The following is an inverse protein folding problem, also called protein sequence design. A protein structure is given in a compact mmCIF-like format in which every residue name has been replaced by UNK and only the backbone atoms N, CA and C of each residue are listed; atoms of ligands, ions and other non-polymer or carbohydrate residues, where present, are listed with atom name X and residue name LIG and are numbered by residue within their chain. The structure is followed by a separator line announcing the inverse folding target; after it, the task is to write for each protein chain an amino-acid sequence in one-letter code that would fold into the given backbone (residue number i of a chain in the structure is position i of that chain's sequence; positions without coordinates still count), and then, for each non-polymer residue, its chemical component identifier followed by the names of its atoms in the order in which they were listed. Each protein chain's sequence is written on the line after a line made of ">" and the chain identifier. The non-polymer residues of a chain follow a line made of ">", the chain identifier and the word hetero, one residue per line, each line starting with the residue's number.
data_IF_191992701710
#
_entry.id   IF_191992701710
#
_cell.length_a   1.000
_cell.length_b   1.000
_cell.length_c   1.000
_cell.angle_alpha   90.00
_cell.angle_beta   90.00
_cell.angle_gamma   90.00
#
_symmetry.space_group_name_H-M   'P 1'
#
loop_
_entity.id
_entity.type
_entity.pdbx_description
1 polymer ?
#
# COMPACT_ATOMS: atom_id res chain seq x y z
N UNK A 1 23.43 62.38 9.86
CA UNK A 1 23.75 60.94 8.83
C UNK A 1 21.86 60.29 9.55
N UNK A 2 21.12 60.07 8.60
CA UNK A 2 20.15 59.15 8.94
C UNK A 2 20.43 57.61 8.04
N UNK A 3 20.53 56.44 8.88
CA UNK A 3 20.68 55.16 8.29
C UNK A 3 19.17 54.87 8.01
N UNK A 4 18.94 54.38 6.33
CA UNK A 4 18.15 53.87 6.04
C UNK A 4 18.24 52.32 5.85
N UNK A 5 17.61 51.73 6.50
CA UNK A 5 17.68 50.38 6.51
C UNK A 5 16.80 49.76 5.12
N UNK A 6 17.58 49.21 4.46
CA UNK A 6 16.60 48.51 3.67
C UNK A 6 15.97 47.36 3.91
N UNK A 7 15.16 47.11 4.44
CA UNK A 7 14.39 45.81 4.64
C UNK A 7 14.28 44.97 3.07
N UNK A 8 14.95 43.97 2.83
CA UNK A 8 15.18 43.30 1.58
C UNK A 8 13.32 42.02 2.34
N UNK A 9 12.83 42.26 1.70
CA UNK A 9 11.74 41.06 1.65
C UNK A 9 12.14 39.96 0.96
N UNK A 10 12.50 38.88 1.61
CA UNK A 10 12.42 37.46 0.82
C UNK A 10 10.88 36.47 0.15
N UNK A 11 10.68 37.23 -0.52
CA UNK A 11 9.83 36.08 -0.82
C UNK A 11 9.69 34.85 -1.22
N UNK A 12 10.04 33.88 -0.30
CA UNK A 12 9.53 32.74 -0.38
C UNK A 12 8.25 32.38 -1.30
N UNK A 13 8.40 32.20 -2.71
CA UNK A 13 7.92 31.64 -3.51
C UNK A 13 7.40 29.98 -3.45
N UNK A 14 6.67 29.50 -2.38
CA UNK A 14 6.24 28.21 -2.18
C UNK A 14 5.53 28.14 -3.30
N UNK A 15 6.39 27.10 -4.63
CA UNK A 15 5.22 26.87 -5.58
C UNK A 15 4.14 25.95 -4.99
N UNK A 16 3.21 25.99 -5.10
CA UNK A 16 2.05 24.82 -4.35
C UNK A 16 1.82 24.36 -5.60
N UNK A 17 2.47 22.84 -5.79
CA UNK A 17 2.10 21.99 -6.60
C UNK A 17 0.75 21.14 -6.03
N UNK A 18 -0.52 21.60 -7.05
CA UNK A 18 -1.93 21.46 -6.64
C UNK A 18 -1.70 20.40 -7.49
N UNK A 19 -2.11 19.36 -6.69
CA UNK A 19 -2.64 18.10 -6.70
C UNK A 19 -4.15 17.95 -7.41
N UNK A 20 -3.93 17.04 -8.69
CA UNK A 20 -5.05 17.30 -9.53
C UNK A 20 -5.86 15.62 -9.39
N UNK A 21 -6.65 15.91 -9.13
CA UNK A 21 -7.84 14.61 -8.88
C UNK A 21 -8.02 14.69 -10.28
N UNK A 22 -7.42 13.68 -11.56
CA UNK A 22 -7.96 13.48 -13.03
C UNK A 22 -9.13 12.61 -13.37
N UNK A 23 -9.42 11.86 -12.36
CA UNK A 23 -10.12 10.99 -12.66
C UNK A 23 -10.78 10.54 -11.07
N UNK A 24 -12.29 10.04 -11.27
CA UNK A 24 -12.88 9.48 -9.78
C UNK A 24 -13.92 9.02 -10.29
N UNK A 25 -13.71 7.52 -10.05
CA UNK A 25 -14.86 6.25 -10.64
C UNK A 25 -15.40 5.54 -9.20
N UNK A 26 -15.87 5.59 -8.76
CA UNK A 26 -17.18 5.08 -8.24
C UNK A 26 -17.32 3.41 -8.26
N UNK A 27 -17.08 2.56 -7.69
CA UNK A 27 -16.65 1.37 -7.66
C UNK A 27 -18.25 0.17 -7.56
N UNK A 28 -17.92 -1.13 -7.66
CA UNK A 28 -19.05 -1.61 -7.21
C UNK A 28 -18.98 -1.92 -5.94
N UNK A 29 -20.18 -1.89 -5.53
CA UNK A 29 -20.83 -2.45 -3.99
C UNK A 29 -19.81 -4.03 -3.34
N UNK A 30 -19.26 -4.86 -4.65
CA UNK A 30 -19.02 -5.86 -4.46
C UNK A 30 -17.35 -5.54 -4.21
N UNK A 31 -16.73 -5.02 -4.24
CA UNK A 31 -15.55 -3.96 -3.54
C UNK A 31 -15.43 -2.98 -2.96
N UNK A 32 -16.28 -3.21 -2.07
CA UNK A 32 -16.76 -1.97 -1.22
C UNK A 32 -15.05 -1.37 0.43
N UNK A 33 -14.77 -2.65 0.52
CA UNK A 33 -13.35 -2.81 1.41
C UNK A 33 -12.43 -2.99 0.30
N UNK A 34 -12.48 -2.48 -1.09
CA UNK A 34 -11.17 -1.84 -1.94
C UNK A 34 -9.79 -2.23 -1.24
N UNK A 35 -8.77 -2.92 -1.21
CA UNK A 35 -7.28 -2.74 -0.64
C UNK A 35 -6.57 -3.27 -1.51
N UNK A 36 -5.19 -3.04 -1.84
CA UNK A 36 -4.29 -3.28 -2.72
C UNK A 36 -4.52 -2.87 -4.17
N UNK A 37 -3.76 -2.56 -5.09
CA UNK A 37 -3.90 -2.28 -6.25
C UNK A 37 -2.53 -2.75 -7.39
N UNK A 38 -2.92 -3.29 -8.60
CA UNK A 38 -2.14 -3.78 -9.25
C UNK A 38 -2.80 -3.64 -10.99
N UNK A 39 -1.75 -3.69 -11.58
CA UNK A 39 -2.20 -3.80 -13.04
C UNK A 39 -1.22 -5.01 -14.33
N UNK A 40 -2.65 -6.11 -14.05
CA UNK A 40 -2.27 -6.92 -15.11
C UNK A 40 -2.97 -6.92 -16.76
N UNK A 41 -1.71 -7.32 -17.72
CA UNK A 41 -2.79 -7.12 -19.32
C UNK A 41 -3.41 -6.25 -19.63
N UNK A 42 -3.17 -4.53 -18.83
CA UNK A 42 -4.26 -3.32 -18.92
C UNK A 42 -5.34 -3.62 -18.44
N UNK A 43 -5.64 -4.36 -17.02
CA UNK A 43 -6.51 -4.49 -16.42
C UNK A 43 -5.99 -4.28 -14.57
N UNK A 44 -6.91 -3.27 -13.95
CA UNK A 44 -6.77 -3.05 -12.56
C UNK A 44 -6.81 -4.72 -11.72
N UNK A 45 -6.29 -5.21 -11.24
CA UNK A 45 -6.33 -5.89 -9.77
C UNK A 45 -6.96 -5.20 -8.38
N UNK A 46 -7.63 -5.78 -7.89
CA UNK A 46 -7.57 -5.90 -6.48
C UNK A 46 -8.58 -6.80 -6.07
N UNK A 47 -8.55 -6.41 -4.19
CA UNK A 47 -9.63 -7.41 -3.06
C UNK A 47 -10.19 -6.51 -2.33
N UNK A 48 -11.15 -7.44 -2.01
CA UNK A 48 -11.35 -6.85 -0.88
C UNK A 48 -10.67 -7.34 0.83
N UNK A 49 -10.09 -6.15 1.52
CA UNK A 49 -9.73 -6.33 2.83
C UNK A 49 -10.34 -7.87 3.97
N UNK A 50 -10.98 -7.72 5.05
CA UNK A 50 -10.84 -8.60 5.76
C UNK A 50 -12.42 -9.55 5.29
N UNK A 51 -12.09 -10.60 5.95
CA UNK A 51 -13.69 -11.49 5.97
C UNK A 51 -14.21 -12.09 4.57
N UNK A 52 -14.12 -11.21 3.36
CA UNK A 52 -14.90 -11.78 1.94
C UNK A 52 -14.60 -13.05 1.30
N UNK A 53 -14.93 -13.62 0.56
CA UNK A 53 -14.44 -14.60 -0.16
C UNK A 53 -12.81 -14.10 -0.99
N UNK A 54 -11.89 -15.19 -0.89
CA UNK A 54 -10.96 -15.31 -1.13
C UNK A 54 -10.70 -14.92 -2.40
N UNK A 55 -10.88 -13.68 -2.85
CA UNK A 55 -11.05 -13.08 -5.17
C UNK A 55 -9.93 -11.99 -4.91
N UNK A 56 -9.39 -12.20 -6.41
CA UNK A 56 -9.25 -11.18 -7.07
C UNK A 56 -10.50 -10.34 -7.56
N UNK A 57 -10.67 -9.11 -8.16
CA UNK A 57 -11.21 -8.62 -9.14
C UNK A 57 -10.33 -7.80 -10.21
N UNK A 58 -10.91 -8.30 -11.30
CA UNK A 58 -9.95 -7.13 -12.32
C UNK A 58 -11.00 -6.97 -13.14
N UNK A 59 -10.65 -4.91 -12.97
CA UNK A 59 -11.52 -4.07 -13.46
C UNK A 59 -10.91 -3.85 -15.00
N UNK A 60 -11.69 -3.21 -15.58
CA UNK A 60 -11.63 -2.22 -16.83
C UNK A 60 -11.29 -1.05 -16.23
N UNK A 61 -10.88 -0.05 -17.25
CA UNK A 61 -10.15 1.65 -17.31
C UNK A 61 -11.56 2.04 -16.60
N UNK A 62 -12.69 1.93 -16.63
CA UNK A 62 -13.36 2.55 -15.70
C UNK A 62 -13.90 2.16 -14.67
N UNK A 63 -13.42 1.32 -14.03
CA UNK A 63 -13.43 0.25 -12.71
C UNK A 63 -14.58 -0.79 -12.33
N UNK A 64 -15.12 -0.85 -14.01
CA UNK A 64 -16.18 -2.32 -13.87
C UNK A 64 -15.34 -3.67 -13.59
N UNK A 65 -15.88 -4.31 -12.89
CA UNK A 65 -15.67 -5.68 -13.17
C UNK A 65 -16.28 -6.48 -14.57
N UNK A 66 -14.69 -7.29 -14.82
CA UNK A 66 -14.87 -7.89 -16.15
C UNK A 66 -14.20 -9.67 -16.04
N UNK A 67 -13.70 -9.68 -14.30
CA UNK A 67 -13.49 -10.72 -14.00
C UNK A 67 -13.63 -11.31 -12.40
N UNK A 68 -13.44 -12.13 -11.82
CA UNK A 68 -13.15 -12.24 -10.81
C UNK A 68 -12.57 -13.92 -11.08
N UNK A 69 -11.55 -14.01 -9.72
CA UNK A 69 -10.28 -14.99 -9.56
C UNK A 69 -10.46 -15.16 -8.48
N UNK A 70 -11.56 -16.66 -8.02
CA UNK A 70 -11.38 -17.24 -6.67
C UNK A 70 -9.94 -17.93 -6.42
N UNK A 71 -9.16 -18.21 -5.42
CA UNK A 71 -8.06 -18.48 -4.99
C UNK A 71 -8.53 -19.49 -4.22
N UNK A 72 -8.23 -20.91 -4.66
CA UNK A 72 -8.60 -22.00 -4.22
C UNK A 72 -7.90 -22.40 -3.12
N UNK A 73 -8.34 -22.87 -1.84
CA UNK A 73 -7.30 -23.40 -0.96
C UNK A 73 -6.70 -22.71 -0.15
N UNK A 74 -7.19 -21.52 -0.30
CA UNK A 74 -6.88 -20.41 1.22
C UNK A 74 -8.23 -19.68 1.69
N UNK A 75 -8.44 -18.77 2.54
CA UNK A 75 -9.05 -17.62 3.12
C UNK A 75 -8.58 -16.23 3.16
N UNK A 76 -9.83 -15.42 3.00
CA UNK A 76 -9.35 -14.02 3.41
C UNK A 76 -9.69 -14.01 5.19
N UNK A 77 -8.22 -13.62 5.55
CA UNK A 77 -8.09 -13.62 6.87
C UNK A 77 -8.20 -11.84 7.31
N UNK A 78 -7.41 -11.77 6.68
CA UNK A 78 -7.05 -9.97 6.83
C UNK A 78 -6.17 -9.47 5.90
N UNK A 79 -6.41 -9.24 4.90
CA UNK A 79 -5.97 -9.17 3.12
C UNK A 79 -6.02 -7.48 2.91
N UNK A 80 -4.49 -7.22 2.97
CA UNK A 80 -4.07 -5.42 3.03
C UNK A 80 -3.28 -5.47 1.72
N UNK A 81 -2.91 -5.94 1.33
CA UNK A 81 -1.92 -5.41 -0.31
C UNK A 81 -1.53 -6.75 -1.11
N UNK A 82 -1.75 -6.17 -2.59
CA UNK A 82 -1.08 -6.93 -3.73
C UNK A 82 -0.02 -6.37 -4.55
N UNK A 83 1.18 -7.11 -4.79
CA UNK A 83 2.35 -7.02 -5.86
C UNK A 83 2.16 -7.48 -6.55
N UNK A 84 2.97 -7.40 -7.77
CA UNK A 84 3.62 -8.75 -8.61
C UNK A 84 4.99 -8.30 -8.88
N UNK A 85 5.38 -9.87 -9.62
CA UNK A 85 6.49 -9.66 -10.40
C UNK A 85 6.11 -10.21 -11.68
N UNK A 86 6.99 -10.40 -13.07
CA UNK A 86 6.62 -10.79 -14.24
C UNK A 86 5.61 -12.23 -14.54
N UNK A 87 5.72 -12.85 -13.03
CA UNK A 87 5.39 -14.22 -13.47
C UNK A 87 4.23 -14.80 -12.19
N UNK A 88 4.16 -13.88 -11.04
CA UNK A 88 3.37 -14.44 -9.81
C UNK A 88 2.75 -12.69 -9.37
N UNK A 89 1.24 -13.28 -8.80
CA UNK A 89 0.95 -11.86 -7.99
C UNK A 89 0.96 -12.52 -6.48
N UNK A 90 1.22 -11.72 -5.72
CA UNK A 90 1.88 -11.90 -4.34
C UNK A 90 0.17 -11.20 -3.30
N UNK A 91 -0.62 -11.53 -2.51
CA UNK A 91 -1.40 -11.04 -2.04
C UNK A 91 -1.16 -10.92 -0.26
N UNK A 92 -1.29 -10.38 0.46
CA UNK A 92 -0.92 -10.09 1.45
C UNK A 92 -1.65 -9.94 3.17
N UNK A 93 -2.03 -11.30 3.26
CA UNK A 93 -2.77 -12.01 4.34
C UNK A 93 -1.82 -11.44 5.49
N UNK A 94 -2.07 -10.33 6.16
CA UNK A 94 -0.90 -9.94 6.85
C UNK A 94 -1.33 -8.84 7.95
N UNK A 95 -2.70 -8.74 7.75
CA UNK A 95 -3.68 -7.09 8.65
C UNK A 95 -3.26 -7.43 10.21
N UNK A 96 -2.46 -7.02 11.34
CA UNK A 96 -2.89 -7.60 12.35
C UNK A 96 -2.90 -6.26 13.27
N UNK A 97 -4.18 -5.90 13.19
CA UNK A 97 -4.62 -4.66 14.04
C UNK A 97 -4.80 -4.66 15.89
N UNK A 98 -5.07 -5.81 15.86
CA UNK A 98 -4.62 -5.85 17.30
C UNK A 98 -3.07 -7.00 18.30
N UNK A 99 -1.97 -6.63 17.03
CA UNK A 99 -1.02 -7.61 17.32
C UNK A 99 -1.29 -8.96 17.77
N UNK A 100 -2.58 -9.68 17.94
CA UNK A 100 -2.99 -10.88 18.16
C UNK A 100 -2.27 -12.22 17.00
N UNK A 101 -2.52 -11.64 15.96
CA UNK A 101 -1.80 -12.76 14.65
C UNK A 101 -0.53 -13.44 14.58
N UNK A 102 -0.94 -15.17 14.55
CA UNK A 102 0.52 -15.89 14.18
C UNK A 102 0.48 -16.77 13.05
N UNK A 103 -0.47 -16.25 11.79
CA UNK A 103 -0.92 -16.89 11.03
C UNK A 103 -0.66 -16.15 9.58
N UNK A 104 -0.09 -14.60 9.67
CA UNK A 104 0.53 -13.86 8.46
C UNK A 104 1.16 -14.66 7.59
N UNK A 105 0.28 -14.36 6.52
CA UNK A 105 1.20 -14.99 5.09
C UNK A 105 1.21 -14.16 3.83
N UNK A 106 1.77 -14.15 3.03
CA UNK A 106 1.80 -13.95 1.37
C UNK A 106 1.27 -15.28 0.72
N UNK A 107 0.31 -14.93 0.19
CA UNK A 107 -0.21 -15.83 -0.94
C UNK A 107 0.23 -15.51 -2.07
N UNK A 108 1.35 -16.31 -2.55
CA UNK A 108 1.68 -16.67 -4.05
C UNK A 108 1.26 -17.10 -5.38
N UNK A 109 0.64 -16.33 -6.24
CA UNK A 109 -0.29 -17.28 -7.15
C UNK A 109 0.52 -16.55 -8.66
N UNK A 110 0.42 -17.71 -9.63
CA UNK A 110 0.55 -17.39 -10.89
C UNK A 110 -0.36 -16.42 -11.53
N UNK A 111 0.06 -15.36 -12.55
CA UNK A 111 -0.64 -14.34 -13.12
C UNK A 111 -1.25 -15.21 -14.42
N UNK A 112 -0.44 -16.12 -15.30
CA UNK A 112 -0.99 -17.06 -15.94
C UNK A 112 -1.98 -17.97 -15.24
N UNK A 113 -3.15 -18.12 -15.67
CA UNK A 113 -4.22 -19.25 -15.62
C UNK A 113 -3.89 -20.62 -16.02
N UNK A 114 -3.24 -20.44 -16.79
CA UNK A 114 -3.04 -21.76 -17.37
C UNK A 114 -2.05 -23.34 -16.51
N UNK A 115 -1.35 -22.39 -15.79
CA UNK A 115 -0.73 -23.12 -14.91
C UNK A 115 -1.95 -23.58 -13.97
N UNK A 116 -2.13 -24.58 -13.80
CA UNK A 116 -2.99 -25.88 -12.42
C UNK A 116 -1.95 -25.76 -11.04
N UNK A 117 -1.01 -24.78 -10.92
CA UNK A 117 -0.33 -24.52 -9.79
C UNK A 117 -1.31 -23.78 -8.57
N UNK A 118 -1.26 -24.70 -7.68
CA UNK A 118 -1.95 -24.65 -6.23
C UNK A 118 -1.09 -23.25 -5.70
N UNK A 119 -1.66 -22.36 -5.19
CA UNK A 119 -1.32 -21.14 -4.04
C UNK A 119 0.42 -21.57 -3.24
N UNK A 120 1.21 -20.79 -3.42
CA UNK A 120 2.24 -20.68 -2.78
C UNK A 120 2.12 -20.07 -1.63
N UNK A 121 2.41 -20.53 -0.31
CA UNK A 121 1.63 -19.85 1.08
C UNK A 121 3.18 -19.74 1.76
N UNK A 122 3.70 -18.19 1.88
CA UNK A 122 4.72 -17.67 2.27
C UNK A 122 3.99 -17.43 3.47
N UNK A 123 4.56 -18.68 4.84
CA UNK A 123 4.05 -18.04 5.82
C UNK A 123 5.08 -17.30 7.04
N UNK A 124 4.67 -16.34 7.28
CA UNK A 124 5.51 -15.50 8.56
C UNK A 124 5.44 -15.47 9.51
N UNK A 125 6.16 -14.87 10.71
CA UNK A 125 5.92 -14.00 11.65
C UNK A 125 7.23 -12.82 11.72
N UNK A 126 6.84 -12.15 12.74
CA UNK A 126 7.83 -10.94 12.99
C UNK A 126 9.04 -11.65 14.38
N UNK A 127 10.06 -11.59 14.18
CA UNK A 127 11.18 -12.25 15.46
C UNK A 127 11.34 -11.10 16.54
N UNK A 128 10.16 -10.02 16.34
CA UNK A 128 10.64 -9.46 17.87
C UNK A 128 9.14 -9.21 18.51
N UNK A 129 7.93 -9.77 18.03
CA UNK A 129 7.05 -9.89 18.85
C UNK A 129 6.84 -11.01 19.56
N UNK A 130 7.14 -10.63 20.50
CA UNK A 130 6.88 -11.74 21.90
C UNK A 130 5.80 -12.27 22.48
N UNK A 131 4.46 -10.65 22.60
CA UNK A 131 3.31 -10.99 22.83
C UNK A 131 2.51 -10.79 21.83
N UNK A 132 1.29 -12.30 21.84
CA UNK A 132 0.19 -11.83 21.02
C UNK A 132 -0.90 -11.30 22.37
N UNK A 133 -1.10 -10.62 22.52
CA UNK A 133 -2.12 -9.48 23.42
C UNK A 133 -2.74 -8.73 22.80
N UNK A 134 -4.12 -8.95 22.71
CA UNK A 134 -4.80 -7.52 22.09
C UNK A 134 -4.49 -6.50 22.44
N UNK A 135 -3.60 -5.19 21.58
CA UNK A 135 -3.26 -3.88 22.21
C UNK A 135 -4.17 -2.99 21.37
N UNK A 136 -4.85 -2.13 22.18
CA UNK A 136 -5.85 -1.61 21.21
C UNK A 136 -4.93 0.22 20.95
N UNK A 137 -5.41 0.77 19.48
CA UNK A 137 -5.07 1.69 18.43
C UNK A 137 -3.52 1.75 18.55
N UNK A 138 -2.66 0.87 18.99
CA UNK A 138 -1.00 0.37 19.07
C UNK A 138 -0.21 -0.19 18.62
N UNK A 139 -0.99 -1.07 17.82
CA UNK A 139 -0.19 -1.97 16.77
C UNK A 139 1.25 -1.64 16.73
N UNK A 140 2.31 -2.14 16.47
CA UNK A 140 3.39 -2.20 16.08
C UNK A 140 3.41 -3.42 14.80
N UNK A 141 2.87 -4.73 14.88
CA UNK A 141 3.31 -5.64 13.90
C UNK A 141 1.96 -5.86 13.13
N UNK A 142 1.43 -4.41 13.01
CA UNK A 142 0.02 -4.37 11.75
C UNK A 142 0.72 -3.94 10.24
N UNK A 143 0.48 -4.43 9.46
CA UNK A 143 1.48 -4.27 8.46
C UNK A 143 0.47 -3.99 6.92
N UNK A 144 0.27 -2.94 5.78
CA UNK A 144 -0.87 -2.41 5.04
C UNK A 144 -0.29 -2.43 3.48
N UNK A 145 1.38 -2.62 3.08
CA UNK A 145 1.83 -2.27 2.28
C UNK A 145 2.76 -3.79 2.13
N UNK A 146 2.74 -3.69 0.37
CA UNK A 146 3.62 -4.89 0.05
C UNK A 146 4.58 -4.59 -1.28
N UNK A 147 5.42 -4.62 -1.15
CA UNK A 147 6.03 -4.64 -2.54
C UNK A 147 7.10 -5.69 -2.90
N UNK A 148 6.79 -5.94 -4.29
CA UNK A 148 7.90 -7.05 -5.02
C UNK A 148 9.46 -6.05 -5.56
N UNK A 149 10.36 -6.80 -4.64
CA UNK A 149 11.87 -6.21 -4.62
C UNK A 149 13.10 -6.77 -5.14
N UNK A 150 13.05 -6.80 -6.03
CA UNK A 150 14.28 -7.54 -6.69
C UNK A 150 13.74 -9.66 -6.48
N UNK A 151 14.65 -10.03 -5.86
CA UNK A 151 14.14 -11.46 -5.52
C UNK A 151 13.75 -11.76 -4.36
N UNK A 152 13.28 -10.42 -3.41
CA UNK A 152 12.42 -10.58 -2.39
C UNK A 152 11.24 -10.36 -2.20
N UNK A 153 10.41 -10.27 -1.38
CA UNK A 153 9.14 -9.05 -1.00
C UNK A 153 9.42 -8.18 0.46
N UNK A 154 9.23 -7.13 0.19
CA UNK A 154 9.24 -6.14 1.49
C UNK A 154 7.76 -5.79 1.75
N UNK A 155 7.50 -5.85 3.51
CA UNK A 155 6.53 -5.28 4.31
C UNK A 155 6.71 -3.59 4.70
N UNK A 156 6.40 -3.34 4.66
CA UNK A 156 5.82 -1.98 5.32
C UNK A 156 4.42 -2.16 6.49
N UNK A 157 5.41 -1.75 7.58
CA UNK A 157 4.38 -2.35 8.89
C UNK A 157 3.31 -0.55 8.74
N UNK A 158 2.41 -1.17 9.42
CA UNK A 158 1.58 0.15 9.91
C UNK A 158 1.61 0.84 11.70
N UNK A 159 2.55 1.03 11.64
CA UNK A 159 3.09 1.03 13.17
C UNK A 159 2.85 2.16 13.46
N UNK A 160 1.08 2.08 14.59
CA UNK A 160 0.44 3.47 14.92
C UNK A 160 1.05 4.39 16.61
N UNK A 161 2.09 3.11 16.84
CA UNK A 161 2.58 3.84 18.10
C UNK A 161 3.53 4.57 18.08
N UNK A 162 4.50 4.64 17.25
CA UNK A 162 5.43 5.58 16.61
C UNK A 162 5.33 6.25 15.41
N UNK A 163 4.16 6.11 14.26
CA UNK A 163 4.23 6.84 13.34
C UNK A 163 5.38 6.86 12.26
N UNK A 164 5.62 5.54 12.47
CA UNK A 164 6.43 5.05 11.23
C UNK A 164 6.68 4.07 10.40
N UNK A 165 7.26 3.67 9.42
CA UNK A 165 6.84 2.14 8.85
C UNK A 165 8.33 1.79 9.14
N UNK A 166 7.99 0.21 9.87
CA UNK A 166 9.21 -0.61 9.44
C UNK A 166 9.35 -1.27 8.68
N UNK A 167 10.25 -2.15 7.62
CA UNK A 167 10.80 -2.46 6.72
C UNK A 167 11.08 -3.69 6.74
N UNK A 168 10.48 -5.14 6.30
CA UNK A 168 10.52 -6.22 6.77
C UNK A 168 10.71 -7.03 5.11
N UNK A 169 11.89 -8.29 4.83
CA UNK A 169 11.91 -8.90 3.96
C UNK A 169 11.76 -10.23 3.96
N UNK A 170 11.29 -10.75 3.26
CA UNK A 170 10.78 -12.34 2.89
C UNK A 170 11.01 -12.54 1.56
N UNK A 171 11.38 -13.95 1.72
CA UNK A 171 11.84 -14.76 0.36
C UNK A 171 10.90 -14.48 -0.25
N UNK A 172 10.34 -14.85 -1.78
CA UNK A 172 9.39 -15.28 -2.91
C UNK A 172 8.93 -16.79 -2.92
N UNK A 173 9.01 -17.66 -2.01
CA UNK A 173 8.52 -18.72 -2.50
C UNK A 173 8.27 -19.36 -0.86
N UNK A 174 7.17 -20.60 -1.52
CA UNK A 174 6.42 -21.23 -0.41
C UNK A 174 7.12 -21.63 1.36
N UNK A 175 6.68 -21.42 2.30
CA UNK A 175 7.44 -22.06 3.46
C UNK A 175 7.33 -21.24 4.57
N UNK A 176 7.86 -21.52 6.01
CA UNK A 176 7.54 -20.42 6.67
C UNK A 176 9.02 -19.54 7.47
N UNK A 177 8.56 -18.31 7.29
CA UNK A 177 10.27 -17.66 7.94
C UNK A 177 9.90 -17.08 9.00
N UNK A 178 11.03 -15.92 9.50
CA UNK A 178 10.70 -14.94 10.24
C UNK A 178 11.20 -13.92 9.41
N UNK A 179 10.18 -13.26 9.24
CA UNK A 179 10.20 -11.85 8.61
C UNK A 179 11.72 -11.41 8.96
N UNK A 180 12.72 -11.06 8.44
CA UNK A 180 13.83 -10.22 8.55
C UNK A 180 13.79 -8.58 8.48
N UNK A 181 13.78 -7.52 9.85
CA UNK A 181 13.98 -6.50 9.95
C UNK A 181 15.13 -5.47 9.37
N UNK A 182 14.90 -5.02 8.00
CA UNK A 182 16.13 -4.77 7.43
C UNK A 182 16.28 -3.02 7.18
N UNK A 183 14.86 -2.43 7.84
CA UNK A 183 15.33 -0.48 7.89
C UNK A 183 13.71 -0.54 8.55
N UNK A 184 13.96 1.02 8.48
CA UNK A 184 12.71 1.86 8.68
C UNK A 184 12.59 3.37 8.10
N UNK A 185 11.49 3.47 7.77
CA UNK A 185 11.03 5.00 7.80
C UNK A 185 10.47 6.27 8.55
N UNK A 186 10.59 7.17 8.52
CA UNK A 186 10.84 8.39 9.20
C UNK A 186 9.05 8.59 8.28
N UNK A 187 7.92 8.24 8.53
CA UNK A 187 6.96 9.53 7.70
C UNK A 187 5.92 10.00 8.26
N UNK A 188 6.00 10.03 9.94
CA UNK A 188 5.14 10.45 10.50
C UNK A 188 4.11 10.79 10.32
N UNK A 189 3.34 9.30 9.50
CA UNK A 189 2.07 8.72 9.63
C UNK A 189 2.11 7.36 9.27
N UNK A 190 1.18 7.00 8.93
CA UNK A 190 0.78 5.69 8.95
C UNK A 190 0.31 5.16 7.83
N UNK A 191 1.33 4.14 7.11
CA UNK A 191 1.23 3.53 5.84
C UNK A 191 -0.01 3.02 5.53
N UNK A 192 -0.47 3.23 4.52
CA UNK A 192 -1.93 2.36 4.16
C UNK A 192 -1.73 1.34 2.75
N UNK A 193 -0.64 1.79 2.09
CA UNK A 193 -0.10 0.88 1.00
C UNK A 193 0.85 1.58 -0.03
N UNK A 194 1.74 0.84 -0.91
CA UNK A 194 3.03 1.15 -1.47
C UNK A 194 2.92 0.66 -3.13
N UNK A 195 3.91 0.83 -3.97
CA UNK A 195 3.98 0.48 -5.02
C UNK A 195 5.23 1.01 -5.13
N UNK A 196 6.17 0.21 -6.16
CA UNK A 196 8.01 0.36 -6.61
C UNK A 196 7.80 0.19 -8.20
N UNK A 197 8.34 1.18 -8.43
CA UNK A 197 8.65 1.36 -10.04
C UNK A 197 10.60 1.22 -10.31
N UNK A 198 10.91 -0.02 -10.39
CA UNK A 198 11.84 -0.95 -10.69
C UNK A 198 12.79 -0.05 -11.82
N UNK A 199 12.38 1.26 -12.76
CA UNK A 199 13.15 1.39 -13.96
C UNK A 199 13.57 2.75 -13.00
N UNK A 200 13.03 3.16 -12.39
CA UNK A 200 12.99 4.57 -12.08
C UNK A 200 13.47 4.10 -10.36
N UNK A 201 13.79 3.20 -9.61
CA UNK A 201 14.09 3.17 -8.22
C UNK A 201 12.94 3.66 -7.23
N UNK A 202 11.69 4.56 -7.74
CA UNK A 202 10.88 5.04 -7.09
C UNK A 202 10.15 4.43 -5.98
N UNK A 203 10.00 4.15 -5.02
CA UNK A 203 8.88 3.99 -3.83
C UNK A 203 8.06 4.84 -3.47
N UNK A 204 6.50 4.10 -3.84
CA UNK A 204 5.38 5.41 -3.41
C UNK A 204 4.57 4.38 -2.34
N UNK A 205 3.83 5.36 -1.75
CA UNK A 205 3.45 5.23 -0.65
C UNK A 205 1.98 5.52 0.01
N UNK A 206 0.64 5.18 0.21
CA UNK A 206 -0.25 5.68 0.94
C UNK A 206 0.69 5.90 2.55
N UNK A 207 -0.31 7.16 2.93
CA UNK A 207 -0.38 7.34 4.60
C UNK A 207 -1.62 8.09 4.83
N UNK A 208 -1.92 8.21 5.88
CA UNK A 208 -2.64 8.64 7.05
C UNK A 208 -2.01 9.51 8.16
N UNK A 209 -2.58 10.44 8.86
CA UNK A 209 -2.66 11.32 9.94
C UNK A 209 -3.72 11.06 10.85
N UNK A 210 -4.19 10.96 11.68
CA UNK A 210 -5.35 10.60 12.54
C UNK A 210 -6.68 10.02 11.66
N UNK A 211 -6.80 9.38 10.43
CA UNK A 211 -6.96 8.52 9.42
C UNK A 211 -8.28 9.75 8.83
N UNK A 212 -7.95 10.84 8.68
CA UNK A 212 -8.57 11.57 8.10
C UNK A 212 -8.08 12.62 7.19
N UNK A 213 -6.49 12.78 6.90
CA UNK A 213 -6.19 13.43 6.00
C UNK A 213 -5.18 12.35 5.63
N UNK A 214 -4.97 12.36 3.93
CA UNK A 214 -4.24 11.16 3.79
C UNK A 214 -3.07 11.58 2.59
N UNK A 215 -2.14 10.84 2.37
CA UNK A 215 -1.10 11.32 1.87
C UNK A 215 -0.32 10.22 0.61
N UNK A 216 0.17 10.81 -0.65
CA UNK A 216 0.94 10.13 -1.56
C UNK A 216 2.46 10.97 -1.00
N UNK A 217 3.36 9.39 -0.10
CA UNK A 217 5.23 9.97 0.00
C UNK A 217 5.89 9.15 -1.41
N UNK A 218 6.40 10.14 -1.74
CA UNK A 218 7.46 9.52 -3.05
C UNK A 218 8.79 9.62 -2.43
N UNK A 219 10.16 8.40 -2.99
CA UNK A 219 10.50 8.36 -2.02
C UNK A 219 11.46 7.80 -3.68
N UNK A 220 12.52 8.84 -3.86
CA UNK A 220 13.16 8.74 -5.43
C UNK A 220 14.23 7.71 -4.95
N UNK A 221 14.96 6.87 -5.85
CA UNK A 221 16.12 6.41 -5.57
C UNK A 221 16.71 5.73 -4.31
N UNK A 222 15.16 4.68 -4.26
CA UNK A 222 15.16 3.66 -2.77
C UNK A 222 15.61 2.79 -3.20
N UNK A 223 16.59 3.17 -1.92
CA UNK A 223 17.28 1.59 -2.24
C UNK A 223 17.65 0.98 -0.14
N UNK A 224 17.88 -0.28 -0.34
CA UNK A 224 17.91 -0.56 1.03
C UNK A 224 19.30 -0.73 1.77
N UNK A 225 20.00 0.15 1.24
CA UNK A 225 21.27 0.91 1.61
C UNK A 225 21.29 1.89 2.70
N UNK A 226 20.28 2.97 1.91
CA UNK A 226 20.19 4.52 2.18
C UNK A 226 19.75 3.99 3.31
N UNK A 227 19.69 4.81 4.38
CA UNK A 227 19.19 5.34 5.72
C UNK A 227 18.98 6.30 5.75
N UNK A 228 18.91 7.42 5.05
CA UNK A 228 18.19 8.81 4.93
C UNK A 228 17.59 8.94 3.47
N UNK A 229 16.81 8.27 3.46
CA UNK A 229 15.93 8.35 2.32
C UNK A 229 15.40 10.09 2.02
N UNK A 230 15.14 10.72 1.58
CA UNK A 230 13.87 12.29 1.09
C UNK A 230 12.94 11.65 1.04
N UNK A 231 11.96 12.08 1.59
CA UNK A 231 10.61 12.00 1.33
C UNK A 231 9.66 13.28 1.16
N UNK A 232 9.44 13.11 -0.39
CA UNK A 232 8.50 14.15 -0.81
C UNK A 232 6.71 13.84 -0.39
N UNK A 233 6.19 14.57 0.60
CA UNK A 233 4.75 14.33 0.94
C UNK A 233 3.45 14.85 -0.07
N UNK A 234 3.11 14.58 -0.69
CA UNK A 234 1.71 15.25 -1.31
C UNK A 234 0.37 15.18 -0.45
N UNK A 235 -0.31 16.37 -0.17
CA UNK A 235 -1.70 15.62 0.30
C UNK A 235 -2.60 15.24 -0.79
N UNK A 236 -3.57 14.22 -0.40
CA UNK A 236 -4.73 13.92 -1.28
C UNK A 236 -5.96 14.81 -1.22
N UNK A 237 -6.36 15.54 -2.22
CA UNK A 237 -7.75 16.39 -2.25
C UNK A 237 -8.90 15.69 -2.30
N UNK A 238 -8.96 14.25 -1.60
CA UNK A 238 -9.97 13.89 -1.60
C UNK A 238 -11.34 13.48 -0.45
N UNK A 239 -11.19 14.78 0.44
CA UNK A 239 -11.93 14.58 1.58
C UNK A 239 -11.64 13.09 2.80
N UNK A 240 -12.53 13.34 3.54
CA UNK A 240 -12.14 11.87 4.72
C UNK A 240 -12.70 10.86 3.52
N UNK A 241 -12.11 9.73 3.57
CA UNK A 241 -12.15 8.55 3.00
C UNK A 241 -10.51 7.51 2.76
N UNK A 242 -10.84 6.46 2.92
CA UNK A 242 -9.57 5.40 3.67
C UNK A 242 -9.23 4.89 2.42
N UNK A 243 -7.91 5.67 2.15
CA UNK A 243 -6.96 5.44 0.90
C UNK A 243 -6.67 3.90 1.11
N UNK A 244 -6.92 3.18 0.38
CA UNK A 244 -5.99 1.72 1.14
C UNK A 244 -4.83 1.32 -0.09
N UNK A 245 -4.65 1.88 -1.18
CA UNK A 245 -3.74 0.90 -2.47
C UNK A 245 -3.24 2.39 -3.35
N UNK A 246 -2.26 1.78 -3.99
CA UNK A 246 -1.75 2.80 -4.94
C UNK A 246 -0.93 1.95 -5.84
N UNK A 247 -0.71 2.59 -6.97
CA UNK A 247 -0.38 2.49 -8.29
C UNK A 247 0.55 3.27 -9.07
N UNK A 248 1.53 3.38 -9.07
CA UNK A 248 2.50 4.00 -9.97
C UNK A 248 2.06 4.19 -11.63
N UNK A 249 1.93 4.85 -12.27
CA UNK A 249 1.63 4.94 -13.69
C UNK A 249 3.03 5.38 -14.20
N UNK A 250 3.28 6.38 -13.95
CA UNK A 250 4.40 7.53 -14.33
C UNK A 250 5.00 8.15 -13.71
N UNK A 251 6.12 9.14 -13.32
CA UNK A 251 6.63 10.33 -11.97
C UNK A 251 5.73 10.97 -11.46
N UNK A 252 4.84 11.53 -12.11
CA UNK A 252 3.94 12.03 -11.28
C UNK A 252 2.45 11.67 -11.55
N UNK A 253 2.44 10.90 -11.71
CA UNK A 253 0.77 10.21 -12.26
C UNK A 253 0.71 8.96 -11.72
N UNK A 254 -0.45 8.42 -10.41
CA UNK A 254 -1.22 7.40 -9.81
C UNK A 254 -2.19 7.24 -9.74
N UNK A 255 -2.67 5.87 -10.02
CA UNK A 255 -3.70 5.41 -9.34
C UNK A 255 -3.38 5.04 -7.95
N UNK A 256 -5.29 5.23 -7.09
CA UNK A 256 -5.47 4.68 -5.79
C UNK A 256 -6.36 4.60 -5.65
N UNK A 257 -6.93 3.59 -4.76
CA UNK A 257 -8.12 3.37 -4.44
C UNK A 257 -8.42 3.79 -2.71
N UNK A 258 -10.22 3.89 -2.54
CA UNK A 258 -10.87 4.15 -1.35
C UNK A 258 -11.86 3.18 -0.94
N UNK A 259 -11.59 2.55 0.37
CA UNK A 259 -13.00 1.93 0.80
C UNK A 259 -14.48 3.27 0.86
N UNK A 260 -15.26 2.15 0.56
CA UNK A 260 -16.57 2.39 1.29
C UNK A 260 -16.73 2.80 2.40
N UNK A 261 -16.89 4.21 3.09
CA UNK A 261 -16.94 4.62 4.56
C UNK A 261 -18.55 4.42 5.39
N UNK A 262 -19.16 4.81 4.24
CA UNK A 262 -20.64 4.81 4.65
C UNK A 262 -21.76 4.50 3.79
N UNK A 263 -22.74 3.55 4.02
CA UNK A 263 -23.87 3.77 3.02
C UNK A 263 -24.57 4.75 2.44
N UNK A 264 -23.98 5.73 2.09
CA UNK A 264 -24.03 6.61 1.33
C UNK A 264 -22.77 6.73 0.31
N UNK A 265 -21.62 6.63 0.33
CA UNK A 265 -20.79 6.61 -0.40
C UNK A 265 -20.37 5.01 -1.13
N UNK A 266 -19.10 5.11 -2.10
CA UNK A 266 -18.78 4.09 -2.91
C UNK A 266 -17.37 4.51 -2.38
N UNK A 267 -16.64 2.85 -2.92
CA UNK A 267 -15.27 2.78 -2.71
C UNK A 267 -15.03 3.39 -4.28
N UNK A 268 -13.53 3.49 -3.69
CA UNK A 268 -13.19 4.52 -5.19
C UNK A 268 -12.34 3.65 -5.99
N UNK A 269 -11.88 4.08 -7.15
CA UNK A 269 -10.57 4.16 -8.37
C UNK A 269 -10.20 5.51 -8.37
N UNK A 270 -9.42 6.43 -8.36
CA UNK A 270 -8.86 7.56 -8.37
C UNK A 270 -8.00 7.73 -9.41
N UNK A 271 -7.39 8.82 -9.99
CA UNK A 271 -6.55 8.96 -10.49
C UNK A 271 -5.33 10.15 -10.19
N UNK A 272 -4.68 10.20 -9.57
CA UNK A 272 -4.13 11.49 -9.00
C UNK A 272 -2.98 12.02 -10.18
N UNK A 273 -2.39 13.61 -10.66
CA UNK A 273 -1.30 13.33 -10.98
C UNK A 273 -0.93 14.88 -9.75
N UNK A 274 0.65 14.57 -9.45
CA UNK A 274 1.46 15.42 -8.63
C UNK A 274 2.05 16.77 -9.80
#
# INVERSE_FOLDING_TARGET
>A
MKNLLTVINLFFLCSSYSQNLTKDISLSKKIDETSGLEIVDGQFITHNDSGGDPKLYYLDKNGKIVKERKIEGVKNHDWEDLTKDDKFIYVADMGNNYDTRKNLSIIKIPIDKSSNENPEIINFLYPEQKKFKRIYRRSEYDAEALISFGDILLIFTKNKRKKITEIYSLPKYGGNFKAQKIGSLNTESVVTGADYDKKTNTLVLTSTINFDEYYILVINDFSLNNKDHKINTYEIPIGKTQVEAIKIIDENTFWITSEDESSSSSARLMKIKL
#
